data_IF_253192052931
#
_entry.id   IF_253192052931
#
_cell.length_a   1.000
_cell.length_b   1.000
_cell.length_c   1.000
_cell.angle_alpha   90.00
_cell.angle_beta   90.00
_cell.angle_gamma   90.00
#
_symmetry.space_group_name_H-M   'P 1'
#
loop_
_entity.id
_entity.type
_entity.pdbx_description
1 polymer ?
#
# COMPACT_ATOMS: atom_id res chain seq x y z
N UNK A 1 42.60 -20.93 17.44
CA UNK A 1 41.68 -21.73 17.41
C UNK A 1 41.44 -21.17 15.43
N UNK A 2 40.47 -22.48 14.91
CA UNK A 2 40.76 -22.23 13.45
C UNK A 2 39.28 -21.47 13.50
N UNK A 3 39.13 -20.22 12.70
CA UNK A 3 37.93 -20.14 12.61
C UNK A 3 36.76 -19.84 12.67
N UNK A 4 36.58 -21.21 12.20
CA UNK A 4 35.04 -22.03 11.77
C UNK A 4 34.77 -22.48 13.48
N UNK A 5 35.89 -23.04 14.69
CA UNK A 5 35.36 -23.25 15.79
C UNK A 5 34.96 -22.49 16.28
N UNK A 6 35.59 -21.03 16.11
CA UNK A 6 35.22 -19.98 17.09
C UNK A 6 33.81 -19.44 16.37
N UNK A 7 33.50 -19.39 15.03
CA UNK A 7 32.24 -19.43 14.86
C UNK A 7 31.40 -20.09 15.41
N UNK A 8 31.41 -21.67 15.11
CA UNK A 8 30.47 -22.65 15.79
C UNK A 8 30.58 -22.11 16.94
N UNK A 9 31.38 -22.13 17.96
CA UNK A 9 31.27 -21.66 19.80
C UNK A 9 30.10 -20.51 20.17
N UNK A 10 30.78 -19.35 18.82
CA UNK A 10 29.51 -18.49 19.03
C UNK A 10 27.93 -18.32 18.54
N UNK A 11 27.96 -19.43 17.64
CA UNK A 11 26.50 -19.62 17.50
C UNK A 11 25.63 -20.48 18.42
N UNK A 12 26.54 -21.45 18.60
CA UNK A 12 26.04 -22.19 19.49
C UNK A 12 25.84 -21.60 21.32
N UNK A 13 26.59 -20.49 21.76
CA UNK A 13 26.53 -19.75 22.95
C UNK A 13 25.39 -19.06 22.55
N UNK A 14 25.38 -18.16 21.30
CA UNK A 14 23.86 -17.50 21.34
C UNK A 14 22.82 -18.32 20.93
N UNK A 15 22.71 -19.56 20.36
CA UNK A 15 21.60 -19.75 20.31
C UNK A 15 21.28 -20.76 21.93
N UNK A 16 21.87 -20.78 22.42
CA UNK A 16 21.78 -21.27 23.93
C UNK A 16 21.01 -20.20 25.15
N UNK A 17 21.49 -18.75 24.62
CA UNK A 17 20.66 -17.81 25.27
C UNK A 17 19.63 -17.64 24.72
N UNK A 18 19.50 -17.41 23.45
CA UNK A 18 18.24 -17.43 23.26
C UNK A 18 17.39 -18.47 23.33
N UNK A 19 17.48 -19.58 23.60
CA UNK A 19 16.71 -20.43 24.14
C UNK A 19 16.25 -20.56 25.56
N UNK A 20 17.76 -19.75 26.22
CA UNK A 20 17.04 -19.63 27.89
C UNK A 20 16.41 -18.62 28.26
N UNK A 21 16.60 -17.45 27.52
CA UNK A 21 15.60 -16.51 27.65
C UNK A 21 14.23 -16.44 27.20
N UNK A 22 14.08 -17.28 26.10
CA UNK A 22 12.77 -17.89 25.70
C UNK A 22 12.08 -18.72 26.82
N UNK A 23 12.92 -20.10 27.35
CA UNK A 23 12.34 -20.62 28.65
C UNK A 23 11.95 -19.78 30.03
N UNK A 24 12.37 -19.42 30.29
CA UNK A 24 12.54 -18.08 31.40
C UNK A 24 11.52 -17.07 30.72
N UNK A 25 11.31 -16.72 29.73
CA UNK A 25 9.86 -16.06 29.31
C UNK A 25 8.80 -16.46 29.37
N UNK A 26 9.25 -17.90 28.79
CA UNK A 26 7.54 -18.27 28.99
C UNK A 26 7.23 -19.52 30.05
N UNK A 27 8.20 -19.30 31.10
CA UNK A 27 8.29 -19.93 32.43
C UNK A 27 7.31 -18.48 33.57
N UNK A 28 8.33 -17.35 33.33
CA UNK A 28 7.93 -16.67 34.80
C UNK A 28 6.51 -15.62 34.03
N UNK A 29 6.83 -15.53 32.71
CA UNK A 29 5.68 -14.24 32.04
C UNK A 29 4.20 -14.81 31.45
N UNK A 30 4.10 -16.00 32.01
CA UNK A 30 3.49 -17.35 31.21
C UNK A 30 2.17 -17.10 31.12
N UNK A 31 1.27 -16.01 31.99
CA UNK A 31 -0.37 -16.01 31.26
C UNK A 31 -1.12 -14.78 30.71
N UNK A 32 -0.34 -13.78 31.09
CA UNK A 32 -0.22 -12.39 30.44
C UNK A 32 0.31 -11.38 29.95
N UNK A 33 1.53 -11.28 30.74
CA UNK A 33 2.48 -10.01 29.65
C UNK A 33 3.42 -10.68 29.11
N UNK A 34 3.12 -12.14 28.50
CA UNK A 34 3.67 -12.53 27.10
C UNK A 34 2.87 -12.39 26.31
N UNK A 35 1.57 -12.40 26.50
CA UNK A 35 0.57 -11.53 25.29
C UNK A 35 1.12 -10.25 24.47
N UNK A 36 1.84 -9.45 25.27
CA UNK A 36 2.02 -7.94 24.90
C UNK A 36 3.54 -8.23 24.37
N UNK A 37 4.15 -9.55 24.50
CA UNK A 37 4.99 -9.50 22.93
C UNK A 37 5.31 -8.33 22.24
N UNK A 38 4.16 -8.33 20.83
CA UNK A 38 3.94 -7.73 19.87
C UNK A 38 3.90 -5.80 19.84
N UNK A 39 3.70 -5.51 21.57
CA UNK A 39 3.98 -4.16 22.03
C UNK A 39 5.79 -4.05 21.53
N UNK A 40 6.51 -4.35 21.30
CA UNK A 40 7.94 -4.56 21.04
C UNK A 40 8.17 -4.26 19.51
N UNK A 41 7.18 -4.94 18.67
CA UNK A 41 7.08 -4.44 17.37
C UNK A 41 6.44 -3.23 16.77
N UNK A 42 5.11 -2.97 17.95
CA UNK A 42 4.53 -1.35 17.96
C UNK A 42 5.17 -0.80 18.29
N UNK A 43 6.08 -0.63 19.28
CA UNK A 43 6.99 0.34 19.56
C UNK A 43 8.41 0.80 18.34
N UNK A 44 8.50 -0.18 18.14
CA UNK A 44 9.89 -0.34 17.12
C UNK A 44 9.25 0.90 15.66
N UNK A 45 7.75 -0.33 15.31
CA UNK A 45 7.42 1.00 14.05
C UNK A 45 6.77 2.02 14.26
N UNK A 46 6.52 2.67 16.03
CA UNK A 46 6.21 4.09 16.19
C UNK A 46 7.66 4.65 16.04
N UNK A 47 8.95 3.91 16.69
CA UNK A 47 9.56 4.65 16.71
C UNK A 47 10.72 5.02 15.12
N UNK A 48 10.27 4.14 13.95
CA UNK A 48 10.42 4.66 12.45
C UNK A 48 9.40 5.27 12.03
N UNK A 49 8.04 5.17 12.73
CA UNK A 49 7.30 6.97 12.25
C UNK A 49 7.77 7.89 12.53
N UNK A 50 7.80 7.65 14.10
CA UNK A 50 7.89 9.13 14.79
C UNK A 50 8.75 9.73 13.98
N UNK A 51 10.21 10.19 13.45
CA UNK A 51 10.86 10.95 13.10
C UNK A 51 10.12 11.29 11.22
N UNK A 52 9.40 10.16 10.72
CA UNK A 52 8.98 10.88 9.49
C UNK A 52 8.15 12.22 9.74
N UNK A 53 7.27 12.29 10.99
CA UNK A 53 6.65 13.72 11.51
C UNK A 53 7.77 14.67 11.20
N UNK A 54 8.99 14.33 11.58
CA UNK A 54 9.83 15.70 11.84
C UNK A 54 10.55 16.31 10.72
N UNK A 55 10.15 15.52 9.30
CA UNK A 55 10.50 16.13 8.39
C UNK A 55 10.34 17.59 7.56
N UNK A 56 9.42 18.52 8.59
CA UNK A 56 9.19 19.51 8.53
C UNK A 56 10.86 20.50 8.64
N UNK A 57 11.46 19.64 9.57
CA UNK A 57 13.14 19.81 9.20
C UNK A 57 13.86 19.63 8.46
N UNK A 58 13.68 18.45 8.03
CA UNK A 58 14.71 17.62 7.10
C UNK A 58 13.50 16.54 6.40
N UNK A 59 13.15 16.93 4.90
CA UNK A 59 12.53 16.22 4.04
C UNK A 59 12.73 15.02 4.28
N UNK A 60 14.21 14.66 3.90
CA UNK A 60 14.41 13.23 4.04
C UNK A 60 13.97 12.26 4.85
N UNK A 61 13.26 12.53 6.02
CA UNK A 61 12.85 11.49 7.22
C UNK A 61 11.89 11.22 6.87
N UNK A 62 11.11 11.77 5.68
CA UNK A 62 9.51 11.43 5.88
C UNK A 62 9.59 9.96 4.51
N UNK A 63 11.20 9.68 4.40
CA UNK A 63 11.12 7.99 3.93
C UNK A 63 11.01 7.14 5.01
N UNK A 64 11.19 7.28 6.41
CA UNK A 64 10.77 6.58 7.22
C UNK A 64 9.48 6.20 7.51
N UNK A 65 8.13 6.94 6.95
CA UNK A 65 6.88 6.21 6.37
C UNK A 65 7.29 5.25 6.35
N UNK A 66 7.89 4.60 4.86
CA UNK A 66 7.99 3.35 3.83
C UNK A 66 8.33 2.01 4.46
N UNK A 67 8.97 2.49 5.55
CA UNK A 67 9.47 0.88 6.58
C UNK A 67 8.48 1.31 7.80
N UNK A 68 8.13 2.26 8.03
CA UNK A 68 7.53 2.56 9.75
C UNK A 68 6.21 1.96 9.63
N UNK A 69 5.51 2.37 9.00
CA UNK A 69 3.97 2.04 8.49
C UNK A 69 3.43 0.63 8.39
N UNK A 70 4.45 -0.38 7.76
CA UNK A 70 4.22 -1.92 7.42
C UNK A 70 4.77 -2.24 8.94
N UNK A 71 5.87 -1.85 9.29
CA UNK A 71 6.13 -2.77 10.47
C UNK A 71 4.79 -1.96 12.16
N UNK A 72 4.86 -1.13 12.26
CA UNK A 72 3.39 -0.73 13.02
C UNK A 72 2.28 -1.43 12.58
N UNK A 73 1.93 -1.16 11.26
CA UNK A 73 0.70 -2.56 11.14
C UNK A 73 0.49 -4.21 11.57
N UNK A 74 2.17 -4.39 10.92
CA UNK A 74 2.40 -5.76 11.59
C UNK A 74 2.49 -6.10 13.01
N UNK A 75 2.66 -5.35 13.90
CA UNK A 75 3.05 -4.59 15.28
C UNK A 75 1.57 -4.99 15.53
N UNK A 76 0.36 -4.10 15.03
CA UNK A 76 -0.61 -4.33 15.50
C UNK A 76 -1.47 -5.53 15.36
N UNK A 77 -1.53 -5.71 13.98
CA UNK A 77 -2.20 -7.32 13.90
C UNK A 77 -1.55 -8.52 14.75
N UNK A 78 -0.03 -8.49 15.00
CA UNK A 78 0.02 -9.35 16.06
C UNK A 78 -0.41 -9.00 17.38
N UNK A 79 -0.34 -8.04 17.93
CA UNK A 79 -1.02 -7.41 18.82
C UNK A 79 -2.44 -7.75 19.38
N UNK A 80 -3.28 -7.65 18.10
CA UNK A 80 -4.67 -7.79 18.25
C UNK A 80 -4.78 -9.63 18.28
N UNK A 81 -3.96 -10.24 17.21
CA UNK A 81 -3.97 -11.50 17.31
C UNK A 81 -3.29 -12.50 18.84
N UNK A 82 -2.26 -11.60 19.39
CA UNK A 82 -1.93 -12.58 20.90
C UNK A 82 -2.84 -11.92 21.80
N UNK A 83 -3.59 -11.13 21.76
CA UNK A 83 -4.50 -10.72 22.34
C UNK A 83 -5.81 -11.55 22.46
N UNK A 84 -6.52 -11.59 21.29
CA UNK A 84 -7.81 -12.22 21.17
C UNK A 84 -7.69 -13.96 21.06
N UNK A 85 -6.30 -14.01 20.74
CA UNK A 85 -5.72 -15.79 20.36
C UNK A 85 -6.78 -16.08 19.05
N UNK A 86 -7.07 -15.16 18.28
CA UNK A 86 -7.98 -15.08 17.01
C UNK A 86 -6.51 -15.27 15.74
N UNK A 87 -5.42 -16.01 15.58
CA UNK A 87 -4.84 -15.83 15.07
C UNK A 87 -5.20 -16.34 12.88
N UNK A 88 -6.12 -16.70 13.29
CA UNK A 88 -6.92 -16.82 11.98
C UNK A 88 -7.28 -15.90 10.55
N UNK A 89 -6.93 -14.21 11.52
CA UNK A 89 -7.02 -13.07 11.17
C UNK A 89 -6.53 -13.39 10.04
N UNK A 90 -4.90 -13.94 10.35
CA UNK A 90 -3.37 -13.42 9.59
C UNK A 90 -4.28 -13.81 8.05
N UNK A 91 -5.41 -15.15 7.50
CA UNK A 91 -5.62 -15.33 6.32
C UNK A 91 -5.92 -13.89 5.63
N UNK A 92 -6.49 -12.99 6.51
CA UNK A 92 -7.22 -11.60 5.97
C UNK A 92 -5.99 -10.24 5.84
N UNK A 93 -5.39 -10.44 7.22
CA UNK A 93 -4.71 -9.46 7.91
C UNK A 93 -3.42 -8.97 7.23
N UNK A 94 -2.68 -10.08 6.40
CA UNK A 94 -1.73 -9.84 5.66
C UNK A 94 -1.71 -9.00 4.17
N UNK A 95 -3.04 -8.21 3.74
CA UNK A 95 -3.46 -7.62 2.99
C UNK A 95 -3.49 -6.25 3.63
N UNK A 96 -3.24 -6.06 5.07
CA UNK A 96 -3.21 -4.42 5.85
C UNK A 96 -1.82 -4.13 5.30
N UNK A 97 -0.88 -5.42 5.59
CA UNK A 97 0.82 -4.67 5.25
C UNK A 97 1.15 -3.78 3.57
N UNK A 98 0.38 -4.83 2.54
CA UNK A 98 0.22 -3.94 1.73
C UNK A 98 0.04 -2.57 1.50
N UNK A 99 -1.41 -2.36 2.22
CA UNK A 99 -2.07 -1.21 2.16
C UNK A 99 -1.78 -0.53 3.36
N UNK A 100 -0.70 -1.01 4.35
CA UNK A 100 0.21 -0.31 5.00
C UNK A 100 1.66 0.15 4.77
N UNK A 101 1.89 -0.25 3.48
CA UNK A 101 3.09 0.19 2.62
C UNK A 101 2.81 1.31 1.69
N UNK A 102 1.47 1.14 0.92
CA UNK A 102 1.02 2.15 0.42
C UNK A 102 0.34 3.39 0.83
N UNK A 103 0.30 3.36 1.82
CA UNK A 103 -0.15 4.50 2.90
C UNK A 103 1.49 5.08 3.74
N UNK A 104 2.55 4.39 3.86
CA UNK A 104 3.62 4.35 3.87
C UNK A 104 4.26 5.60 2.65
N UNK A 105 4.17 5.19 1.27
CA UNK A 105 4.14 5.96 0.50
C UNK A 105 3.74 6.85 0.43
N UNK A 106 2.38 7.05 0.51
CA UNK A 106 1.53 8.84 0.73
C UNK A 106 2.37 9.59 1.33
N UNK A 107 2.73 8.97 2.43
CA UNK A 107 3.05 9.56 4.19
C UNK A 107 4.74 10.33 3.39
N UNK A 108 5.23 9.43 3.01
CA UNK A 108 6.33 9.76 2.60
C UNK A 108 6.91 10.77 1.11
N UNK A 109 5.92 10.43 0.23
CA UNK A 109 5.00 11.57 -0.57
C UNK A 109 4.85 13.22 -0.30
N UNK A 110 3.58 13.06 0.54
CA UNK A 110 3.54 14.40 1.18
C UNK A 110 4.65 14.89 1.88
N UNK A 111 5.13 14.42 2.88
CA UNK A 111 6.38 15.03 3.63
C UNK A 111 7.27 15.20 3.52
N UNK A 112 7.97 14.04 1.94
CA UNK A 112 9.24 14.67 1.51
C UNK A 112 9.30 15.82 0.17
N UNK A 113 7.75 15.99 0.11
CA UNK A 113 7.21 16.72 -0.90
C UNK A 113 8.15 16.53 -2.36
N UNK A 114 7.75 15.28 -2.33
CA UNK A 114 8.19 14.13 -3.97
C UNK A 114 7.02 13.37 -4.33
N UNK A 115 5.71 14.27 -5.30
CA UNK A 115 5.03 13.65 -5.65
C UNK A 115 5.42 12.56 -6.76
N UNK A 116 6.22 12.15 -6.74
CA UNK A 116 6.34 10.71 -7.78
C UNK A 116 6.74 9.45 -6.97
N UNK A 117 6.15 9.45 -5.66
CA UNK A 117 6.21 8.37 -4.63
C UNK A 117 4.55 8.13 -5.01
N UNK A 118 3.78 8.87 -5.03
CA UNK A 118 2.56 8.68 -5.52
C UNK A 118 1.84 7.51 -6.58
N UNK A 119 2.69 7.11 -7.41
CA UNK A 119 2.77 6.29 -9.02
C UNK A 119 3.20 5.11 -7.54
N UNK A 120 4.27 4.86 -6.87
CA UNK A 120 3.94 3.34 -6.01
C UNK A 120 3.33 3.16 -5.06
N UNK A 121 2.85 4.18 -4.71
CA UNK A 121 1.48 4.29 -3.75
C UNK A 121 0.13 3.92 -4.60
N UNK A 122 0.17 4.44 -5.19
CA UNK A 122 -1.56 3.78 -6.34
C UNK A 122 -1.57 2.56 -6.25
N UNK A 123 -0.14 2.10 -6.94
CA UNK A 123 0.09 0.68 -7.56
C UNK A 123 -0.14 -0.20 -5.99
N UNK A 124 0.38 -0.21 -5.20
CA UNK A 124 0.33 -0.99 -3.96
C UNK A 124 -0.65 -0.24 -3.24
N UNK A 125 -1.63 0.25 -3.42
CA UNK A 125 -2.70 0.64 -2.53
C UNK A 125 -3.40 0.40 -2.85
N UNK A 126 -3.95 0.27 -4.26
CA UNK A 126 -4.96 -0.31 -5.32
C UNK A 126 -4.78 -1.80 -5.36
N UNK A 127 -3.72 -2.30 -5.57
CA UNK A 127 -3.47 -3.86 -5.30
C UNK A 127 -4.20 -4.51 -4.23
N UNK A 128 -3.45 -3.42 -2.56
CA UNK A 128 -4.08 -3.94 -1.72
C UNK A 128 -5.16 -4.32 -1.48
N UNK A 129 -5.93 -3.28 -1.82
CA UNK A 129 -7.79 -3.22 -1.87
C UNK A 129 -8.02 -4.36 -2.52
N UNK A 130 -7.75 -4.88 -4.10
CA UNK A 130 -7.86 -5.76 -4.64
C UNK A 130 -7.74 -7.18 -3.82
N UNK A 131 -6.19 -7.21 -2.88
CA UNK A 131 -6.41 -8.28 -2.46
C UNK A 131 -6.94 -8.54 -0.91
N UNK A 132 -7.28 -7.25 -0.08
CA UNK A 132 -8.14 -7.70 0.57
C UNK A 132 -9.38 -8.05 0.12
N UNK A 133 -10.15 -6.88 -1.01
CA UNK A 133 -11.31 -7.48 -1.74
C UNK A 133 -11.51 -9.17 -2.50
N UNK A 134 -9.87 -10.11 -2.36
CA UNK A 134 -10.43 -11.47 -2.88
C UNK A 134 -10.09 -12.33 -1.46
N UNK A 135 -9.43 -12.04 -0.70
CA UNK A 135 -9.10 -12.39 0.65
C UNK A 135 -10.30 -12.67 1.27
N UNK A 136 -11.44 -11.58 1.41
CA UNK A 136 -12.73 -11.40 2.01
C UNK A 136 -13.97 -12.50 1.07
N UNK A 137 -13.55 -11.75 -0.23
CA UNK A 137 -15.04 -12.79 -0.62
C UNK A 137 -14.57 -14.27 -1.12
N UNK A 138 -13.33 -15.12 -1.12
CA UNK A 138 -12.64 -15.99 -1.66
C UNK A 138 -12.65 -16.13 -3.20
N UNK A 139 -12.72 -14.42 -3.96
CA UNK A 139 -13.08 -14.68 -5.45
C UNK A 139 -11.64 -14.57 -6.18
N UNK A 140 -10.80 -15.37 -6.03
CA UNK A 140 -9.31 -15.45 -6.21
C UNK A 140 -9.48 -15.38 -8.12
N UNK A 141 -10.43 -15.84 -8.29
CA UNK A 141 -10.25 -16.02 -10.05
C UNK A 141 -10.66 -14.71 -10.59
N UNK A 142 -10.99 -13.65 -10.02
CA UNK A 142 -11.66 -12.39 -10.52
C UNK A 142 -10.29 -11.96 -10.83
N UNK A 143 -9.10 -12.05 -9.84
CA UNK A 143 -7.86 -11.40 -10.71
C UNK A 143 -7.31 -11.38 -12.55
N UNK A 144 -7.69 -12.73 -12.32
CA UNK A 144 -7.50 -12.52 -14.18
C UNK A 144 -8.37 -11.61 -14.78
N UNK A 145 -9.59 -11.04 -14.43
CA UNK A 145 -10.25 -10.19 -14.91
C UNK A 145 -10.11 -8.57 -14.45
N UNK A 146 -9.74 -8.63 -13.65
CA UNK A 146 -9.20 -7.12 -13.06
C UNK A 146 -7.51 -6.49 -13.05
N UNK A 147 -7.00 -7.40 -13.74
CA UNK A 147 -6.03 -6.79 -14.60
C UNK A 147 -5.62 -5.22 -15.18
N UNK A 148 -7.14 -4.68 -15.94
CA UNK A 148 -7.44 -3.25 -15.90
C UNK A 148 -6.95 -2.09 -14.72
N UNK A 149 -7.30 -3.11 -13.97
CA UNK A 149 -6.61 -2.05 -12.71
C UNK A 149 -5.05 -1.54 -12.46
N UNK A 150 -4.51 -2.31 -12.98
CA UNK A 150 -3.03 -1.64 -12.86
C UNK A 150 -2.76 -0.78 -13.96
N UNK A 151 -3.39 -0.50 -14.67
CA UNK A 151 -3.28 1.00 -15.70
C UNK A 151 -3.90 1.89 -14.68
N UNK A 152 -5.17 1.76 -14.53
CA UNK A 152 -5.81 2.82 -13.68
C UNK A 152 -4.69 3.70 -12.14
N UNK A 153 -4.36 2.14 -11.54
CA UNK A 153 -3.05 2.38 -10.76
C UNK A 153 -2.85 3.16 -10.66
N UNK A 154 -1.55 3.27 -11.98
CA UNK A 154 -0.53 3.80 -12.96
C UNK A 154 -1.14 5.35 -13.30
N UNK A 155 -1.91 5.12 -13.71
CA UNK A 155 -2.89 6.56 -14.39
C UNK A 155 -2.79 7.44 -13.42
N UNK A 156 -3.48 7.07 -12.02
CA UNK A 156 -4.09 8.02 -11.38
C UNK A 156 -2.66 8.26 -10.23
N UNK A 157 -1.70 7.45 -9.82
CA UNK A 157 -0.16 8.21 -9.90
C UNK A 157 0.18 9.07 -10.59
N UNK A 158 0.21 8.75 -11.94
CA UNK A 158 0.87 9.86 -12.82
C UNK A 158 -0.67 11.16 -12.71
N UNK A 159 -1.82 10.98 -12.64
CA UNK A 159 -2.21 12.24 -12.74
C UNK A 159 -2.04 13.13 -11.47
N UNK A 160 -1.65 12.42 -10.36
CA UNK A 160 -1.14 13.31 -8.91
C UNK A 160 -0.27 13.86 -9.26
N UNK A 161 0.71 13.25 -9.83
CA UNK A 161 2.50 13.92 -10.13
C UNK A 161 2.04 14.79 -10.98
N UNK A 162 1.14 14.41 -12.22
CA UNK A 162 1.04 16.15 -13.45
C UNK A 162 0.32 16.90 -12.55
N UNK A 163 -1.16 16.50 -11.66
CA UNK A 163 -1.16 17.76 -10.66
C UNK A 163 -0.61 18.92 -9.81
N UNK A 164 0.62 18.00 -9.06
CA UNK A 164 1.69 18.64 -8.09
C UNK A 164 2.81 18.99 -8.81
N UNK A 165 3.39 18.60 -10.10
CA UNK A 165 4.25 19.40 -11.53
C UNK A 165 3.86 20.58 -12.05
N UNK A 166 2.25 20.45 -12.03
CA UNK A 166 1.54 21.02 -13.20
C UNK A 166 2.55 20.54 -14.59
N UNK A 167 2.64 19.33 -15.11
CA UNK A 167 3.27 19.10 -16.03
C UNK A 167 2.17 18.60 -17.26
N UNK A 168 2.37 19.17 -18.28
CA UNK A 168 0.99 19.01 -19.04
C UNK A 168 1.23 16.96 -19.71
N UNK A 169 2.65 16.96 -19.53
CA UNK A 169 3.47 15.62 -20.24
C UNK A 169 2.64 14.67 -19.11
N UNK A 170 2.37 14.68 -17.89
CA UNK A 170 1.83 13.55 -17.01
C UNK A 170 0.95 13.64 -17.11
N UNK A 171 -0.37 14.50 -17.41
CA UNK A 171 -1.25 14.84 -17.01
C UNK A 171 -1.71 13.80 -18.47
N UNK A 172 -1.32 14.34 -19.93
CA UNK A 172 -1.69 13.69 -20.79
C UNK A 172 -1.28 11.91 -20.66
N UNK A 173 -0.39 11.62 -20.15
CA UNK A 173 0.17 10.18 -19.85
C UNK A 173 -0.96 9.32 -18.92
N UNK A 174 -0.82 10.36 -17.91
CA UNK A 174 -2.07 9.61 -17.08
C UNK A 174 -3.47 9.76 -18.02
N UNK A 175 -4.54 10.68 -18.73
CA UNK A 175 -5.02 10.73 -19.75
C UNK A 175 -5.66 9.34 -20.50
N UNK A 176 -4.50 8.82 -21.15
CA UNK A 176 -3.97 8.01 -21.78
C UNK A 176 -4.14 6.65 -21.12
N UNK A 177 -3.67 6.31 -20.45
CA UNK A 177 -3.65 5.23 -19.06
C UNK A 177 -4.79 4.99 -18.83
N UNK A 178 -5.88 6.07 -18.32
CA UNK A 178 -6.94 6.01 -18.07
C UNK A 178 -7.65 5.38 -18.89
N UNK A 179 -7.60 5.85 -20.38
CA UNK A 179 -8.14 5.88 -21.04
C UNK A 179 -8.24 4.33 -21.58
N UNK A 180 -7.03 3.31 -21.41
CA UNK A 180 -6.64 2.08 -21.93
C UNK A 180 -7.05 1.51 -20.74
N UNK A 181 -7.09 1.83 -19.26
CA UNK A 181 -7.79 1.30 -18.30
C UNK A 181 -9.22 0.51 -18.30
N UNK A 182 -10.02 2.36 -18.85
CA UNK A 182 -11.64 1.91 -18.90
C UNK A 182 -11.80 1.42 -20.33
N UNK A 183 -11.00 1.41 -21.28
CA UNK A 183 -10.85 -0.09 -22.32
C UNK A 183 -11.03 -1.32 -21.91
N UNK A 184 -10.01 -1.94 -21.21
CA UNK A 184 -9.66 -2.90 -20.69
C UNK A 184 -11.14 -3.21 -19.87
N UNK A 185 -11.69 -2.53 -18.64
CA UNK A 185 -12.79 -2.74 -17.92
C UNK A 185 -13.74 -2.50 -19.37
N UNK A 186 -14.15 -2.43 -19.98
CA UNK A 186 -15.00 -2.39 -21.31
C UNK A 186 -15.01 -3.70 -21.52
N UNK A 187 -14.28 -4.18 -21.78
CA UNK A 187 -13.70 -5.48 -22.24
C UNK A 187 -14.69 -6.76 -21.13
N UNK A 188 -13.77 -6.54 -20.63
CA UNK A 188 -13.92 -7.56 -18.91
C UNK A 188 -15.83 -7.36 -18.51
N UNK A 189 -16.29 -5.82 -18.77
CA UNK A 189 -17.41 -5.61 -18.33
C UNK A 189 -18.50 -7.02 -19.53
N UNK A 190 -18.13 -6.28 -20.71
CA UNK A 190 -19.00 -7.19 -22.01
C UNK A 190 -18.70 -8.81 -21.52
N UNK A 191 -17.30 -9.27 -21.22
CA UNK A 191 -17.70 -10.82 -20.45
C UNK A 191 -18.33 -11.36 -19.60
N UNK A 192 -18.02 -10.34 -18.39
CA UNK A 192 -18.72 -10.87 -17.24
C UNK A 192 -20.42 -11.28 -17.65
N UNK A 193 -20.95 -10.30 -18.69
CA UNK A 193 -22.19 -10.56 -19.13
C UNK A 193 -22.56 -11.86 -19.32
N UNK A 194 -21.93 -12.71 -19.68
CA UNK A 194 -22.14 -13.68 -20.01
C UNK A 194 -22.01 -14.80 -18.83
N UNK A 195 -21.17 -14.19 -17.53
CA UNK A 195 -20.79 -14.87 -16.22
C UNK A 195 -21.96 -14.85 -14.84
N UNK A 196 -22.51 -16.18 -15.25
CA UNK A 196 -23.21 -15.80 -14.03
C UNK A 196 -23.16 -15.54 -12.67
N UNK A 197 -22.39 -14.90 -12.15
CA UNK A 197 -21.76 -14.38 -11.09
C UNK A 197 -22.08 -12.85 -10.63
N UNK A 198 -23.07 -12.75 -9.97
CA UNK A 198 -24.32 -11.57 -9.81
C UNK A 198 -23.06 -10.34 -9.43
N UNK A 199 -21.96 -10.85 -8.58
CA UNK A 199 -21.22 -9.59 -8.17
C UNK A 199 -20.27 -8.98 -9.21
N UNK A 200 -19.83 -9.28 -9.79
CA UNK A 200 -19.02 -9.21 -11.36
C UNK A 200 -19.86 -8.81 -11.96
N UNK A 201 -20.95 -8.95 -12.19
CA UNK A 201 -21.86 -7.85 -13.75
C UNK A 201 -22.17 -6.86 -12.74
N UNK A 202 -22.41 -6.48 -11.28
CA UNK A 202 -22.29 -4.78 -10.99
C UNK A 202 -20.91 -4.14 -10.56
N UNK A 203 -19.75 -5.19 -10.53
CA UNK A 203 -18.96 -4.55 -10.49
C UNK A 203 -17.80 -3.90 -11.58
N UNK A 204 -17.93 -4.24 -13.23
CA UNK A 204 -17.29 -3.59 -13.63
C UNK A 204 -18.23 -2.56 -14.29
N UNK A 205 -19.66 -2.27 -14.17
CA UNK A 205 -20.35 -1.30 -15.18
C UNK A 205 -19.62 -0.13 -13.65
N UNK A 206 -19.98 0.12 -12.09
CA UNK A 206 -19.36 0.83 -11.61
C UNK A 206 -17.74 1.64 -11.73
N UNK A 207 -17.35 0.58 -12.05
CA UNK A 207 -15.29 0.87 -12.56
C UNK A 207 -15.52 1.59 -13.75
N UNK A 208 -16.51 1.54 -14.78
CA UNK A 208 -16.43 2.32 -15.86
C UNK A 208 -17.01 3.38 -15.75
N UNK A 209 -17.96 3.87 -14.68
CA UNK A 209 -18.50 4.73 -14.61
C UNK A 209 -17.61 6.02 -13.79
N UNK A 210 -16.75 4.83 -12.57
CA UNK A 210 -15.41 5.78 -11.96
C UNK A 210 -14.62 6.42 -13.55
N UNK A 211 -14.26 5.64 -14.07
CA UNK A 211 -12.96 5.64 -15.01
C UNK A 211 -13.44 6.77 -15.91
N UNK A 212 -15.01 6.79 -16.39
CA UNK A 212 -15.05 7.38 -17.35
C UNK A 212 -15.56 9.26 -16.24
N UNK A 213 -15.83 9.21 -15.54
CA UNK A 213 -15.58 10.45 -14.13
C UNK A 213 -14.64 10.76 -14.17
N UNK A 214 -13.32 9.96 -13.80
CA UNK A 214 -12.35 10.92 -13.58
C UNK A 214 -11.55 11.08 -15.01
N UNK A 215 -11.53 10.49 -16.20
CA UNK A 215 -11.41 11.03 -17.17
C UNK A 215 -12.31 12.71 -17.60
N UNK A 216 -13.88 12.65 -17.06
CA UNK A 216 -14.29 14.03 -17.60
C UNK A 216 -13.59 15.02 -16.40
N UNK A 217 -13.06 14.61 -14.93
CA UNK A 217 -12.87 15.40 -14.76
C UNK A 217 -11.25 15.92 -15.12
N UNK A 218 -10.76 15.64 -15.08
CA UNK A 218 -9.23 15.61 -15.49
C UNK A 218 -9.25 16.59 -16.95
N UNK A 219 -10.40 16.27 -17.82
CA UNK A 219 -10.14 17.13 -18.87
C UNK A 219 -10.87 19.08 -18.67
N UNK A 220 -11.73 19.02 -17.59
CA UNK A 220 -11.79 20.21 -16.71
C UNK A 220 -10.68 20.27 -16.28
N UNK A 221 -9.95 19.99 -15.78
CA UNK A 221 -8.37 20.29 -14.62
C UNK A 221 -7.54 20.66 -15.77
N UNK A 222 -7.43 20.18 -17.05
CA UNK A 222 -6.57 20.66 -18.08
C UNK A 222 -7.06 22.02 -18.85
N UNK A 223 -8.07 22.21 -19.02
CA UNK A 223 -8.23 23.87 -19.51
C UNK A 223 -7.62 24.82 -18.34
N UNK A 224 -6.32 25.74 -19.36
CA UNK A 224 -6.32 26.64 -18.61
C UNK A 224 -6.90 27.85 -19.21
N UNK A 225 -7.39 28.89 -18.17
CA UNK A 225 -7.67 30.27 -18.63
C UNK A 225 -7.33 30.41 -19.78
N UNK A 226 -8.03 31.10 -20.91
CA UNK A 226 -7.25 31.64 -22.17
C UNK A 226 -6.87 32.57 -22.11
N UNK A 227 -5.50 32.87 -21.84
CA UNK A 227 -4.23 34.10 -22.18
C UNK A 227 -5.28 35.25 -23.11
N UNK A 228 -5.50 36.18 -22.36
CA UNK A 228 -6.76 37.05 -23.50
C UNK A 228 -5.43 37.65 -24.30
N UNK A 229 -6.14 38.00 -25.73
CA UNK A 229 -5.42 38.54 -27.04
C UNK A 229 -4.43 39.72 -26.09
N UNK A 230 -2.98 39.40 -26.78
CA UNK A 230 -2.00 40.80 -26.35
C UNK A 230 -2.34 41.97 -27.52
N UNK A 231 -3.49 42.94 -27.16
CA UNK A 231 -3.71 44.26 -27.75
C UNK A 231 -1.96 44.07 -28.56
N UNK A 232 -1.96 44.06 -30.14
CA UNK A 232 -0.99 44.41 -30.90
C UNK A 232 -1.54 45.91 -30.54
N UNK A 233 -0.50 46.91 -29.86
CA UNK A 233 -0.10 48.43 -30.08
C UNK A 233 1.21 48.58 -31.19
#
# INVERSE_FOLDING_TARGET
MKPEKLFNLIAGVTLLAMGLIALAGNTFLATRAWKLWPMIIVLAGAGLTLPGFLSFTNRGFGAFFIPGIPVLTTGAILLYASMTNHWEVWAIAWTLEILGLAVGFIMAAIFMRVPGLAIPAFIIGINGLMFIFCAVTGLWQSWAILWPIEFLAVGLGLLVVGIANQSAGEKTAASILLTIAGGGFFITAFLSVFNNNGIIRFAVPVMLLVTGGLLTVTYFLQRSPATPPTAEQ
#
